data_IF_924434856626
#
_entry.id   IF_924434856626
#
_cell.length_a   1.000
_cell.length_b   1.000
_cell.length_c   1.000
_cell.angle_alpha   90.00
_cell.angle_beta   90.00
_cell.angle_gamma   90.00
#
_symmetry.space_group_name_H-M   'P 1'
#
loop_
_entity.id
_entity.type
_entity.pdbx_description
1 polymer ?
#
# COMPACT_ATOMS: atom_id res chain seq x y z
N UNK A 1 -3.35 16.39 -39.59
CA UNK A 1 -3.77 15.48 -38.36
C UNK A 1 -4.83 14.77 -38.28
N UNK A 2 -4.77 13.28 -38.41
CA UNK A 2 -5.82 12.16 -38.73
C UNK A 2 -5.99 11.90 -37.33
N UNK A 3 -7.14 11.73 -36.54
CA UNK A 3 -8.34 11.37 -35.68
C UNK A 3 -8.32 9.95 -36.11
N UNK A 4 -7.86 9.25 -34.71
CA UNK A 4 -7.98 7.38 -34.97
C UNK A 4 -9.50 7.23 -33.98
N UNK A 5 -10.14 6.92 -35.04
CA UNK A 5 -11.38 6.55 -34.85
C UNK A 5 -11.94 5.02 -33.67
N UNK A 6 -12.30 5.34 -32.37
CA UNK A 6 -12.42 4.18 -31.52
C UNK A 6 -13.82 3.53 -32.26
N UNK A 7 -13.23 2.12 -32.15
CA UNK A 7 -14.31 1.37 -32.86
C UNK A 7 -14.35 0.30 -31.73
N UNK A 8 -15.59 -0.65 -31.78
CA UNK A 8 -16.28 -1.57 -31.00
C UNK A 8 -15.49 -2.28 -30.21
N UNK A 9 -13.70 -2.89 -31.18
CA UNK A 9 -13.16 -3.77 -31.13
C UNK A 9 -12.11 -2.89 -30.20
N UNK A 10 -11.66 -1.32 -30.61
CA UNK A 10 -10.56 -0.96 -29.13
C UNK A 10 -11.87 -0.32 -28.21
N UNK A 11 -12.80 -0.70 -27.50
CA UNK A 11 -13.09 -0.60 -26.56
C UNK A 11 -13.60 -2.46 -25.69
N UNK A 12 -13.30 -3.26 -26.50
CA UNK A 12 -13.64 -4.92 -26.20
C UNK A 12 -11.99 -5.21 -25.99
N UNK A 13 -10.61 -4.75 -26.46
CA UNK A 13 -9.66 -4.73 -25.99
C UNK A 13 -8.82 -3.34 -25.43
N UNK A 14 -9.33 -3.68 -24.57
CA UNK A 14 -8.24 -2.08 -23.46
C UNK A 14 -7.14 -2.16 -23.75
N UNK A 15 -6.28 -1.14 -24.11
CA UNK A 15 -5.31 -1.36 -23.60
C UNK A 15 -4.73 -1.63 -22.32
N UNK A 16 -4.45 -2.28 -21.40
CA UNK A 16 -4.18 -2.16 -20.25
C UNK A 16 -3.27 -1.21 -19.56
N UNK A 17 -1.82 -1.17 -20.39
CA UNK A 17 -1.21 -0.48 -20.39
C UNK A 17 -1.38 1.22 -20.55
N UNK A 18 -2.21 1.67 -21.16
CA UNK A 18 -2.90 3.14 -20.96
C UNK A 18 -3.57 3.22 -20.06
N UNK A 19 -4.90 2.02 -19.51
CA UNK A 19 -5.25 2.12 -18.30
C UNK A 19 -5.26 2.14 -17.04
N UNK A 20 -3.81 1.12 -17.08
CA UNK A 20 -3.05 1.46 -15.67
C UNK A 20 -2.41 3.02 -15.25
N UNK A 21 -1.58 3.49 -16.72
CA UNK A 21 -0.75 4.60 -16.93
C UNK A 21 -1.85 5.53 -16.10
N UNK A 22 -3.44 5.97 -16.80
CA UNK A 22 -3.70 6.70 -16.34
C UNK A 22 -4.72 7.01 -15.01
N UNK A 23 -4.80 5.53 -14.33
CA UNK A 23 -4.83 5.50 -12.92
C UNK A 23 -4.30 6.18 -11.87
N UNK A 24 -2.62 5.90 -12.29
CA UNK A 24 -1.86 6.11 -11.02
C UNK A 24 -1.58 7.59 -11.79
N UNK A 25 -2.08 8.63 -12.01
CA UNK A 25 -1.61 9.75 -12.75
C UNK A 25 -2.48 11.17 -11.68
N UNK A 26 -3.18 10.68 -10.61
CA UNK A 26 -3.34 11.41 -9.45
C UNK A 26 -3.26 11.31 -8.47
N UNK A 27 -2.37 10.79 -7.93
CA UNK A 27 -1.93 10.22 -6.35
C UNK A 27 -0.88 10.11 -6.13
N UNK A 28 -0.01 10.67 -6.14
CA UNK A 28 1.61 11.78 -5.55
C UNK A 28 1.09 11.26 -4.00
N UNK A 29 0.64 10.21 -3.58
CA UNK A 29 0.96 9.86 -2.10
C UNK A 29 2.55 9.21 -2.43
N UNK A 30 3.33 9.54 -1.46
CA UNK A 30 4.38 8.66 -1.54
C UNK A 30 4.65 7.78 -1.19
N UNK A 31 5.13 6.55 -2.23
CA UNK A 31 5.38 4.74 -2.60
C UNK A 31 5.32 4.39 -1.17
N UNK A 32 5.41 5.06 -0.31
CA UNK A 32 6.25 4.39 1.16
C UNK A 32 5.38 4.85 2.61
N UNK A 33 4.48 4.43 2.99
CA UNK A 33 3.92 5.02 4.30
C UNK A 33 5.12 4.79 5.33
N UNK A 34 5.10 6.24 5.65
CA UNK A 34 5.92 5.99 6.79
C UNK A 34 5.04 5.98 8.10
N UNK A 35 5.40 5.33 9.20
CA UNK A 35 4.88 5.85 10.49
C UNK A 35 5.73 6.20 11.41
N UNK A 36 5.45 7.19 12.50
CA UNK A 36 5.94 8.00 13.27
C UNK A 36 6.14 6.94 14.45
N UNK A 37 6.32 7.46 15.55
CA UNK A 37 7.12 7.07 16.80
C UNK A 37 5.79 7.98 17.33
N UNK A 38 4.80 6.65 18.48
CA UNK A 38 3.54 6.92 19.04
C UNK A 38 2.35 6.43 18.21
N UNK A 39 2.83 6.37 16.88
CA UNK A 39 1.65 5.96 16.13
C UNK A 39 1.16 4.80 16.40
N UNK A 40 0.40 3.91 16.32
CA UNK A 40 -0.71 3.01 16.39
C UNK A 40 -0.43 2.28 15.43
N UNK A 41 -0.31 1.46 14.53
CA UNK A 41 -0.36 0.28 13.97
C UNK A 41 -0.93 -1.17 13.75
N UNK A 42 -1.00 -2.03 12.75
CA UNK A 42 -1.27 -3.38 13.18
C UNK A 42 -0.40 -4.34 12.68
N UNK A 43 -0.02 -4.68 13.44
CA UNK A 43 1.48 -5.68 13.10
C UNK A 43 1.06 -6.87 12.66
N UNK A 44 1.40 -8.15 12.17
CA UNK A 44 1.31 -9.39 12.31
C UNK A 44 2.62 -10.02 12.73
N UNK A 45 2.33 -10.93 13.68
CA UNK A 45 3.14 -11.44 14.95
C UNK A 45 3.47 -12.79 14.36
N UNK A 46 4.56 -12.81 13.75
CA UNK A 46 5.13 -14.52 12.82
C UNK A 46 5.76 -15.24 13.97
N UNK A 47 5.58 -15.07 15.43
CA UNK A 47 5.88 -15.84 16.56
C UNK A 47 4.76 -16.75 16.73
N UNK A 48 3.99 -16.28 16.96
CA UNK A 48 2.52 -16.74 17.04
C UNK A 48 1.35 -17.29 15.30
N UNK A 49 1.77 -18.29 15.32
CA UNK A 49 0.75 -19.04 13.98
C UNK A 49 -0.78 -19.21 13.62
N UNK A 50 -0.81 -17.77 14.74
CA UNK A 50 -2.39 -17.74 14.60
C UNK A 50 -3.09 -16.85 13.20
N UNK A 51 -1.86 -16.15 12.38
CA UNK A 51 -2.36 -15.60 11.11
C UNK A 51 -3.07 -14.12 11.47
N UNK A 52 -3.04 -13.29 12.73
CA UNK A 52 -3.78 -12.33 12.88
C UNK A 52 -3.22 -11.21 13.45
N UNK A 53 -3.42 -10.08 13.18
CA UNK A 53 -2.91 -8.86 13.29
C UNK A 53 -3.01 -8.22 15.01
N UNK A 54 -2.41 -7.86 15.03
CA UNK A 54 -2.30 -7.58 16.30
C UNK A 54 -1.92 -5.56 16.50
N UNK A 55 -2.41 -5.42 17.11
CA UNK A 55 -2.32 -3.78 17.66
C UNK A 55 -1.07 -3.58 18.10
N UNK A 56 -0.24 -2.69 18.01
CA UNK A 56 0.59 -2.17 18.34
C UNK A 56 1.28 -0.90 18.25
N UNK A 57 2.07 -0.08 19.46
CA UNK A 57 2.40 1.26 19.01
C UNK A 57 3.74 1.49 18.93
N UNK A 58 4.27 2.43 17.40
CA UNK A 58 5.91 2.29 17.02
C UNK A 58 6.66 2.89 18.26
N UNK A 59 7.63 2.51 18.56
CA UNK A 59 8.92 2.99 19.58
C UNK A 59 9.80 3.70 19.26
N UNK A 60 10.34 3.65 17.88
CA UNK A 60 11.12 3.87 17.14
C UNK A 60 11.70 3.34 16.19
N UNK A 61 12.32 4.22 15.05
CA UNK A 61 12.10 3.69 13.41
C UNK A 61 14.04 3.58 13.51
N UNK A 62 13.95 2.57 12.89
CA UNK A 62 15.36 1.86 12.68
C UNK A 62 15.98 1.92 11.53
N UNK A 63 14.72 2.29 10.30
CA UNK A 63 15.33 2.29 9.02
C UNK A 63 14.39 2.92 8.57
N UNK A 64 14.32 2.93 7.08
CA UNK A 64 13.45 3.56 5.81
C UNK A 64 11.66 2.93 6.13
N UNK A 65 12.51 1.53 6.32
CA UNK A 65 10.95 1.15 6.17
C UNK A 65 11.01 0.07 7.55
N UNK A 66 11.57 0.27 8.57
CA UNK A 66 11.99 -0.57 9.54
C UNK A 66 12.01 -0.20 10.42
N UNK A 67 11.16 -0.75 11.99
CA UNK A 67 10.27 0.12 13.10
C UNK A 67 10.23 -1.09 14.00
N UNK A 68 10.67 -0.85 15.50
CA UNK A 68 10.52 -1.19 16.88
C UNK A 68 9.04 -0.75 16.86
N UNK A 69 8.19 -2.11 17.24
CA UNK A 69 7.05 -1.73 17.49
C UNK A 69 6.26 -2.56 19.16
N UNK A 70 6.11 -2.01 19.54
CA UNK A 70 5.32 -2.71 21.09
C UNK A 70 4.23 -3.25 20.58
N UNK A 71 3.88 -4.05 20.98
CA UNK A 71 2.54 -5.07 20.74
C UNK A 71 2.16 -4.95 22.13
N UNK A 72 0.78 -4.34 22.36
CA UNK A 72 0.10 -4.53 23.56
C UNK A 72 -0.98 -6.38 23.66
N UNK A 73 0.35 -7.22 24.01
CA UNK A 73 -0.66 -8.45 24.40
C UNK A 73 -1.61 -8.46 25.19
N UNK A 74 -2.64 -8.50 25.09
CA UNK A 74 -3.86 -8.81 25.87
C UNK A 74 -3.56 -10.33 25.64
N UNK A 75 -2.98 -10.24 27.13
CA UNK A 75 -3.42 -12.14 27.18
C UNK A 75 -4.97 -12.05 27.63
#
# INVERSE_FOLDING_TARGET
>A
MKRELQTRLTVMKPDLGLTISQRQGSDQTPLTRKCLVGEKVLVLDFRRYTGKWAEGTVTRILGPVTYHVYVDDQI
#
